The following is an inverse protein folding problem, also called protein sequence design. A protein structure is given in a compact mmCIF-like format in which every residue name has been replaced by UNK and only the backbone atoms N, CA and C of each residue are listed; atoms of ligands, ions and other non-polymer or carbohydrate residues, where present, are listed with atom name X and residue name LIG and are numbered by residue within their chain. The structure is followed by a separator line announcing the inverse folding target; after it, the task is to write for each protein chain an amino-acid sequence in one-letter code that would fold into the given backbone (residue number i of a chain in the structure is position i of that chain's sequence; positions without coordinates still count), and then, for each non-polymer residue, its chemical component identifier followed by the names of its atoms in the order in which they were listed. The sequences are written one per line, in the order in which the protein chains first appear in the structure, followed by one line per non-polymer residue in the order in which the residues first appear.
data_IF_104303566204
#
_entry.id   IF_104303566204
#
_cell.length_a   1.000
_cell.length_b   1.000
_cell.length_c   1.000
_cell.angle_alpha   90.00
_cell.angle_beta   90.00
_cell.angle_gamma   90.00
#
_symmetry.space_group_name_H-M   'P 1'
#
loop_
_entity.id
_entity.type
_entity.pdbx_description
1 polymer ?
#
# COMPACT_ATOMS: atom_id res chain seq x y z
N UNK A 1 23.03 -14.97 -12.57
CA UNK A 1 22.22 -14.77 -11.68
C UNK A 1 22.86 -14.56 -9.82
N UNK A 2 23.96 -13.71 -9.39
CA UNK A 2 24.54 -13.84 -8.25
C UNK A 2 24.33 -13.03 -7.51
N UNK A 3 23.05 -12.16 -7.90
CA UNK A 3 23.02 -10.42 -7.28
C UNK A 3 21.95 -11.21 -5.78
N UNK A 4 20.93 -12.00 -6.02
CA UNK A 4 20.22 -12.61 -5.42
C UNK A 4 20.31 -13.27 -3.92
N UNK A 5 21.73 -13.90 -3.69
CA UNK A 5 22.32 -14.41 -3.04
C UNK A 5 22.42 -13.88 -1.41
N UNK A 6 22.38 -12.48 -1.69
CA UNK A 6 22.57 -11.97 -0.37
C UNK A 6 21.57 -11.21 0.24
N UNK A 7 20.15 -10.84 -0.11
CA UNK A 7 19.40 -10.02 0.40
C UNK A 7 19.04 -11.01 1.33
N UNK A 8 18.13 -10.40 2.59
CA UNK A 8 17.64 -10.89 3.76
C UNK A 8 16.89 -10.86 3.19
N UNK A 9 15.60 -12.27 3.50
CA UNK A 9 14.47 -12.42 3.11
C UNK A 9 13.71 -11.60 4.16
N UNK A 10 14.17 -11.58 5.00
CA UNK A 10 13.32 -11.00 6.41
C UNK A 10 13.06 -9.53 5.86
N UNK A 11 14.24 -9.01 5.91
CA UNK A 11 14.44 -7.59 5.33
C UNK A 11 13.09 -7.04 4.09
N UNK A 12 13.40 -8.20 3.39
CA UNK A 12 12.13 -7.72 2.27
C UNK A 12 10.99 -7.98 3.36
N UNK A 13 10.72 -9.11 3.70
CA UNK A 13 8.91 -9.21 4.36
C UNK A 13 8.46 -8.00 5.66
N UNK A 14 9.86 -7.36 6.46
CA UNK A 14 9.31 -6.50 7.18
C UNK A 14 9.51 -5.20 6.10
N UNK A 15 10.01 -4.61 5.09
CA UNK A 15 9.69 -3.77 4.08
C UNK A 15 8.35 -3.67 3.91
N UNK A 16 7.87 -4.96 3.16
CA UNK A 16 6.62 -4.87 2.46
C UNK A 16 5.50 -4.75 3.74
N UNK A 17 6.08 -5.06 4.94
CA UNK A 17 4.89 -4.85 6.26
C UNK A 17 4.53 -3.54 6.68
N UNK A 18 5.79 -2.53 6.60
CA UNK A 18 5.71 -1.32 6.58
C UNK A 18 5.26 -0.43 5.66
N UNK A 19 5.35 -0.76 4.15
CA UNK A 19 4.95 -0.12 3.23
C UNK A 19 3.22 -0.81 3.20
N UNK A 20 2.70 -1.70 3.48
CA UNK A 20 1.46 -2.44 3.65
C UNK A 20 0.60 -1.10 4.61
N UNK A 21 1.20 -0.71 5.86
CA UNK A 21 0.91 -0.39 6.88
C UNK A 21 0.22 1.37 6.29
N UNK A 22 1.69 1.68 5.89
CA UNK A 22 1.54 3.23 5.20
C UNK A 22 0.38 3.37 4.33
N UNK A 23 0.13 2.15 3.26
CA UNK A 23 -0.75 2.56 2.18
C UNK A 23 -1.79 2.01 2.64
N UNK A 24 -1.98 1.46 4.11
CA UNK A 24 -3.69 1.34 4.68
C UNK A 24 -3.75 2.16 5.35
N UNK A 25 -3.12 3.08 6.12
CA UNK A 25 -3.55 4.04 6.99
C UNK A 25 -3.93 5.68 5.93
N UNK A 26 -2.95 5.13 4.35
CA UNK A 26 -3.60 6.93 3.37
C UNK A 26 -4.71 5.84 2.68
N UNK A 27 -5.13 4.61 2.92
CA UNK A 27 -6.08 4.18 2.44
C UNK A 27 -7.67 4.69 3.25
N UNK A 28 -7.62 4.30 4.40
CA UNK A 28 -8.68 4.44 5.59
C UNK A 28 -9.61 5.83 5.50
N UNK A 29 -10.88 6.25 5.18
CA UNK A 29 -11.06 7.09 5.36
C UNK A 29 -11.81 7.33 6.83
N UNK A 30 -11.46 8.02 7.39
CA UNK A 30 -11.51 7.69 9.21
C UNK A 30 -13.09 8.16 9.28
N UNK A 31 -13.56 9.38 8.23
CA UNK A 31 -15.10 9.45 7.93
C UNK A 31 -15.95 9.38 6.87
N UNK A 32 -17.07 8.51 7.83
CA UNK A 32 -17.72 7.97 6.75
C UNK A 32 -18.93 9.61 6.33
N UNK A 33 -18.68 10.11 5.21
CA UNK A 33 -19.09 10.83 4.35
C UNK A 33 -20.12 10.18 3.48
N UNK A 34 -21.69 10.37 3.70
CA UNK A 34 -23.09 10.64 2.87
C UNK A 34 -22.37 11.13 1.85
N UNK A 35 -22.21 10.04 0.01
CA UNK A 35 -21.92 11.24 -1.27
C UNK A 35 -23.57 11.02 -2.12
N UNK A 36 -24.57 10.56 -1.24
CA UNK A 36 -25.63 10.24 -2.39
C UNK A 36 -26.09 11.82 -2.50
N UNK A 37 -26.46 12.77 -1.99
CA UNK A 37 -26.54 13.87 -2.10
C UNK A 37 -25.40 15.30 -2.85
N UNK A 38 -24.39 14.83 -2.74
CA UNK A 38 -23.44 15.97 -2.71
C UNK A 38 -22.99 16.21 -4.24
N UNK A 39 -22.73 17.57 -4.50
CA UNK A 39 -22.69 17.86 -6.04
C UNK A 39 -20.87 17.92 -6.35
N UNK A 40 -20.89 18.05 -7.61
CA UNK A 40 -19.59 17.50 -8.00
C UNK A 40 -18.42 18.38 -6.99
N UNK A 41 -18.96 19.57 -6.55
CA UNK A 41 -17.60 20.55 -6.49
C UNK A 41 -17.21 20.23 -5.00
N UNK A 42 -18.72 19.93 -4.46
CA UNK A 42 -17.91 19.39 -2.88
C UNK A 42 -17.96 18.30 -2.69
N UNK A 43 -17.76 16.93 -3.47
CA UNK A 43 -17.08 15.84 -3.30
C UNK A 43 -15.37 16.00 -3.28
N UNK A 44 -15.20 17.26 -4.62
CA UNK A 44 -13.85 17.20 -4.89
C UNK A 44 -13.42 18.08 -3.44
N UNK A 45 -14.05 19.23 -2.83
CA UNK A 45 -13.64 19.57 -1.49
C UNK A 45 -13.75 18.38 -0.65
N UNK A 46 -14.59 17.51 -0.34
CA UNK A 46 -14.38 16.87 0.51
C UNK A 46 -13.14 15.80 0.39
N UNK A 47 -13.04 15.16 -0.96
CA UNK A 47 -11.80 14.83 -1.06
C UNK A 47 -10.37 14.98 -1.19
N UNK A 48 -10.32 16.73 -1.08
CA UNK A 48 -8.68 17.46 -0.63
C UNK A 48 -8.85 17.55 0.81
N UNK A 49 -10.15 18.12 1.38
CA UNK A 49 -10.05 17.69 2.68
C UNK A 49 -9.90 17.25 3.42
N UNK A 50 -10.33 15.86 3.04
CA UNK A 50 -10.06 14.44 3.73
C UNK A 50 -8.80 13.59 3.35
N UNK A 51 -8.21 14.19 2.29
CA UNK A 51 -6.75 14.01 1.60
C UNK A 51 -6.07 12.12 2.35
N UNK A 52 -6.87 11.56 2.81
CA UNK A 52 -6.14 10.44 2.64
C UNK A 52 -6.09 9.97 0.88
N UNK A 53 -4.67 10.10 0.58
CA UNK A 53 -4.21 10.09 -0.95
C UNK A 53 -5.19 8.41 -1.01
N UNK A 54 -6.32 7.97 -1.16
CA UNK A 54 -6.73 6.57 -1.75
C UNK A 54 -6.26 5.84 -2.46
N UNK A 55 -5.65 7.07 -3.46
CA UNK A 55 -4.72 6.09 -5.22
C UNK A 55 -3.52 6.10 -4.67
N UNK A 56 -2.63 7.17 -3.91
CA UNK A 56 -1.61 6.17 -3.26
C UNK A 56 -1.43 5.35 -2.39
N UNK A 57 -2.94 5.32 -0.96
CA UNK A 57 -2.34 3.89 -0.42
C UNK A 57 -2.87 2.74 -0.95
N UNK A 58 -3.51 2.36 -2.25
CA UNK A 58 -3.48 1.64 -2.78
C UNK A 58 -2.93 1.24 -3.63
N UNK A 59 -1.78 1.66 -4.22
CA UNK A 59 -0.38 1.65 -4.99
C UNK A 59 0.18 1.47 -3.94
N UNK A 60 0.96 2.28 -2.86
CA UNK A 60 1.60 1.10 -2.07
C UNK A 60 1.63 -0.06 -1.30
N UNK A 61 -0.05 -0.33 -1.06
CA UNK A 61 -0.96 -1.76 -1.06
C UNK A 61 -0.35 -2.81 -2.15
N UNK A 62 -0.29 -2.07 -3.38
CA UNK A 62 -0.22 -3.21 -4.13
C UNK A 62 1.59 -3.19 -4.26
N UNK A 63 2.28 -2.79 -4.71
CA UNK A 63 4.13 -2.60 -3.85
C UNK A 63 3.93 -3.23 -2.86
N UNK A 64 3.55 -3.11 -1.78
CA UNK A 64 3.76 -4.47 -0.50
C UNK A 64 3.25 -5.50 -1.04
N UNK A 65 2.83 -6.12 -1.91
CA UNK A 65 2.08 -7.64 -2.50
C UNK A 65 3.55 -7.56 -3.34
N UNK A 66 4.21 -6.99 -4.09
CA UNK A 66 5.33 -7.30 -4.95
C UNK A 66 6.21 -8.08 -4.12
N UNK A 67 6.38 -6.68 -3.16
CA UNK A 67 7.67 -7.41 -2.04
C UNK A 67 7.55 -9.04 -1.29
N UNK A 68 5.99 -8.96 -1.15
CA UNK A 68 5.64 -10.31 -0.26
C UNK A 68 6.06 -11.93 -1.47
N UNK A 69 5.66 -11.29 -2.53
CA UNK A 69 6.23 -12.50 -3.68
C UNK A 69 7.40 -12.48 -3.76
N UNK A 70 7.89 -11.45 -3.88
CA UNK A 70 9.49 -11.82 -4.23
C UNK A 70 10.36 -12.15 -2.97
N UNK A 71 9.88 -11.82 -1.91
CA UNK A 71 10.38 -12.31 -0.71
C UNK A 71 10.06 -14.02 -0.62
N UNK A 72 8.96 -14.55 -0.86
CA UNK A 72 8.37 -16.22 -0.90
C UNK A 72 9.15 -16.57 -1.76
N UNK A 73 9.21 -15.93 -3.44
CA UNK A 73 10.09 -16.50 -4.15
C UNK A 73 11.17 -16.82 -3.91
N UNK A 74 12.23 -15.59 -3.36
CA UNK A 74 13.47 -16.16 -2.68
C UNK A 74 13.62 -16.86 -1.33
N UNK A 75 12.77 -16.93 -0.76
CA UNK A 75 12.44 -18.07 0.10
C UNK A 75 12.80 -19.76 -0.34
N UNK A 76 11.50 -19.45 -1.29
CA UNK A 76 11.59 -20.77 -2.02
C UNK A 76 12.76 -21.65 -3.00
N UNK A 77 13.25 -20.75 -3.70
CA UNK A 77 14.86 -20.83 -4.39
C UNK A 77 15.74 -20.81 -3.61
N UNK A 78 16.09 -20.62 -2.39
CA UNK A 78 16.54 -21.21 -1.38
C UNK A 78 16.93 -22.24 -0.38
N UNK A 79 15.57 -22.44 -0.51
CA UNK A 79 15.82 -24.07 -0.35
C UNK A 79 16.21 -25.10 -1.09
#
# INVERSE_FOLDING_TARGET
MKFFSKINFKIILLLGFIILLIGTILSVNFIPVSTSNMTYEEKKILLNEFAINLKLGRQLQFISLLFFIVGIYLKIKRK
#
